data_IF_825903526477
#
_entry.id   IF_825903526477
#
_cell.length_a   1.000
_cell.length_b   1.000
_cell.length_c   1.000
_cell.angle_alpha   90.00
_cell.angle_beta   90.00
_cell.angle_gamma   90.00
#
_symmetry.space_group_name_H-M   'P 1'
#
loop_
_entity.id
_entity.type
_entity.pdbx_description
1 polymer ?
#
# COMPACT_ATOMS: atom_id res chain seq x y z
N UNK A 1 24.42 30.52 43.42
CA UNK A 1 25.13 29.41 42.76
C UNK A 1 24.25 28.70 41.86
N UNK A 2 23.21 28.75 40.91
CA UNK A 2 22.29 28.15 39.62
C UNK A 2 23.29 27.58 38.43
N UNK A 3 23.73 26.38 38.30
CA UNK A 3 24.13 25.54 37.37
C UNK A 3 23.35 25.48 36.54
N UNK A 4 23.02 26.31 35.09
CA UNK A 4 22.60 25.72 34.17
C UNK A 4 23.10 24.94 33.32
N UNK A 5 22.36 23.83 33.30
CA UNK A 5 22.82 22.05 32.72
C UNK A 5 22.47 22.80 31.37
N UNK A 6 23.63 23.20 30.17
CA UNK A 6 23.29 22.99 28.77
C UNK A 6 23.25 21.57 28.35
N UNK A 7 22.07 21.32 28.03
CA UNK A 7 21.62 19.88 27.08
C UNK A 7 22.01 20.38 25.69
N UNK A 8 22.85 19.82 25.19
CA UNK A 8 23.50 20.19 23.37
C UNK A 8 22.93 18.65 23.25
N UNK A 9 21.29 19.50 22.29
CA UNK A 9 20.77 19.11 21.30
C UNK A 9 21.57 18.49 20.00
N UNK A 10 22.40 17.49 19.93
CA UNK A 10 23.03 17.02 18.80
C UNK A 10 22.42 17.25 17.81
N UNK A 11 22.35 17.29 16.57
CA UNK A 11 21.63 17.74 14.94
C UNK A 11 21.29 16.15 15.11
N UNK A 12 20.22 16.18 15.02
CA UNK A 12 19.91 13.96 13.84
C UNK A 12 20.50 14.26 13.06
N UNK A 13 21.79 13.76 12.54
CA UNK A 13 22.65 13.69 11.00
C UNK A 13 21.84 12.50 10.67
N UNK A 14 20.53 12.91 10.02
CA UNK A 14 19.88 12.09 9.17
C UNK A 14 21.29 10.51 8.44
N UNK A 15 20.91 9.81 9.07
CA UNK A 15 21.84 8.44 8.75
C UNK A 15 21.05 8.24 7.52
N UNK A 16 21.76 8.14 6.76
CA UNK A 16 21.54 7.38 5.46
C UNK A 16 21.43 6.06 4.94
N UNK A 17 20.34 5.54 6.01
CA UNK A 17 20.07 4.00 5.73
C UNK A 17 19.49 3.38 4.50
N UNK A 18 20.29 2.30 4.09
CA UNK A 18 20.05 1.86 3.14
C UNK A 18 19.03 0.86 4.01
N UNK A 19 18.25 -0.03 3.25
CA UNK A 19 17.11 -1.08 3.65
C UNK A 19 16.30 -1.76 2.68
N UNK A 20 16.95 -3.30 2.82
CA UNK A 20 16.62 -4.48 2.24
C UNK A 20 14.71 -4.31 2.65
N UNK A 21 14.33 -3.93 3.13
CA UNK A 21 12.88 -3.90 3.55
C UNK A 21 11.80 -3.14 2.72
N UNK A 22 12.70 -2.19 2.20
CA UNK A 22 12.07 -1.10 0.76
C UNK A 22 11.36 -2.28 -0.21
N UNK A 23 10.21 -1.93 -0.75
CA UNK A 23 9.83 -2.03 -2.09
C UNK A 23 9.36 -1.30 -2.98
N UNK A 24 8.38 -1.58 -3.99
CA UNK A 24 7.15 -0.50 -4.85
C UNK A 24 5.85 -1.10 -4.67
N UNK A 25 5.22 -0.10 -3.82
CA UNK A 25 3.81 -0.03 -4.61
C UNK A 25 4.02 1.04 -6.37
N UNK A 26 3.95 -0.21 -6.92
CA UNK A 26 4.02 0.43 -8.28
C UNK A 26 2.94 0.55 -9.18
N UNK A 27 2.32 1.86 -9.37
CA UNK A 27 1.29 2.37 -9.95
C UNK A 27 1.83 3.11 -11.43
N UNK A 28 1.92 2.55 -12.70
CA UNK A 28 2.30 2.32 -14.09
C UNK A 28 1.68 3.65 -14.54
N UNK A 29 2.00 4.70 -15.29
CA UNK A 29 2.33 5.49 -15.73
C UNK A 29 2.02 5.81 -17.40
N UNK A 30 1.66 5.41 -18.29
CA UNK A 30 2.01 5.83 -19.54
C UNK A 30 1.71 6.92 -20.45
N UNK A 31 1.98 8.21 -19.61
CA UNK A 31 2.75 9.43 -19.59
C UNK A 31 3.87 9.60 -19.69
N UNK A 32 4.85 8.46 -18.89
CA UNK A 32 6.03 8.45 -18.24
C UNK A 32 6.66 7.20 -18.52
N UNK A 33 6.34 6.60 -19.36
CA UNK A 33 7.23 4.85 -19.18
C UNK A 33 8.60 5.18 -18.63
N UNK A 34 9.11 6.25 -19.01
CA UNK A 34 10.72 6.13 -19.05
C UNK A 34 10.99 6.38 -17.13
N UNK A 35 9.79 6.93 -16.61
CA UNK A 35 10.33 6.91 -14.99
C UNK A 35 10.46 5.50 -14.69
N UNK A 36 9.83 4.63 -14.82
CA UNK A 36 9.50 3.17 -14.53
C UNK A 36 11.30 3.12 -14.11
N UNK A 37 12.32 3.26 -14.70
CA UNK A 37 13.73 3.11 -14.70
C UNK A 37 14.36 3.78 -13.50
N UNK A 38 13.42 4.87 -13.02
CA UNK A 38 14.57 5.50 -11.83
C UNK A 38 14.23 4.32 -10.29
N UNK A 39 13.17 3.83 -10.65
CA UNK A 39 12.93 2.47 -9.54
C UNK A 39 14.08 2.12 -9.25
N UNK A 40 14.49 1.32 -10.40
CA UNK A 40 15.92 0.12 -10.41
C UNK A 40 16.83 0.00 -10.62
N UNK A 41 17.08 1.79 -10.85
CA UNK A 41 18.42 2.08 -11.01
C UNK A 41 19.30 1.51 -10.27
N UNK A 42 20.64 1.50 -10.57
CA UNK A 42 21.78 1.48 -10.06
C UNK A 42 22.13 1.81 -8.64
N UNK A 43 22.28 1.09 -7.46
CA UNK A 43 22.26 1.60 -6.40
C UNK A 43 20.71 2.02 -5.43
N UNK A 44 19.81 1.51 -5.97
CA UNK A 44 18.40 1.58 -5.39
C UNK A 44 18.82 0.47 -4.65
N UNK A 45 17.76 0.55 -3.46
CA UNK A 45 17.62 -0.32 -2.32
C UNK A 45 16.51 -1.28 -2.13
N UNK A 46 15.64 -0.59 -3.55
CA UNK A 46 14.38 -1.67 -3.46
C UNK A 46 14.45 -3.19 -3.92
N UNK A 47 14.04 -3.79 -3.34
CA UNK A 47 14.33 -5.53 -3.55
C UNK A 47 13.22 -6.36 -3.63
N UNK A 48 11.75 -5.26 -3.67
CA UNK A 48 10.48 -6.56 -3.95
C UNK A 48 9.17 -5.14 -4.48
N UNK A 49 8.20 -5.43 -5.42
CA UNK A 49 7.32 -4.96 -5.12
C UNK A 49 5.85 -5.53 -6.17
N UNK A 50 4.57 -4.86 -5.78
CA UNK A 50 3.30 -4.84 -5.96
C UNK A 50 2.89 -4.16 -7.28
N UNK A 51 1.68 -4.75 -7.62
CA UNK A 51 1.28 -3.51 -9.16
C UNK A 51 -0.14 -3.88 -8.60
N UNK A 52 -0.92 -4.26 -7.68
CA UNK A 52 -1.98 -4.52 -7.33
C UNK A 52 -2.83 -5.62 -8.03
N UNK A 53 -2.05 -6.09 -9.08
CA UNK A 53 -2.62 -6.93 -9.95
C UNK A 53 -1.61 -8.62 -9.47
N UNK A 54 -2.24 -9.82 -10.36
CA UNK A 54 -2.15 -11.50 -10.35
C UNK A 54 -0.78 -11.46 -11.48
N UNK A 55 -0.26 -10.21 -11.80
CA UNK A 55 1.17 -10.58 -13.12
C UNK A 55 1.72 -9.37 -13.21
N UNK A 56 3.55 -9.47 -13.12
CA UNK A 56 4.42 -8.83 -13.11
C UNK A 56 4.32 -7.96 -14.47
N UNK A 57 4.59 -6.85 -13.78
CA UNK A 57 4.71 -5.48 -14.71
C UNK A 57 5.57 -5.88 -15.57
N UNK A 58 5.10 -5.45 -17.54
CA UNK A 58 6.37 -5.71 -17.87
C UNK A 58 7.12 -5.23 -17.92
N UNK A 59 7.49 -3.65 -17.72
CA UNK A 59 8.54 -2.84 -16.83
C UNK A 59 9.56 -3.54 -16.26
N UNK A 60 9.51 -4.55 -15.43
CA UNK A 60 10.16 -5.44 -14.84
C UNK A 60 10.56 -6.61 -14.96
N UNK A 61 10.03 -7.42 -16.08
CA UNK A 61 9.59 -8.50 -16.86
C UNK A 61 11.47 -9.10 -16.76
N UNK A 62 12.16 -8.45 -17.44
CA UNK A 62 13.76 -8.19 -17.63
C UNK A 62 14.47 -8.66 -16.67
N UNK A 63 14.10 -8.23 -15.14
CA UNK A 63 14.58 -8.25 -13.42
C UNK A 63 14.82 -9.82 -12.90
N UNK A 64 15.22 -10.14 -12.54
CA UNK A 64 15.19 -11.76 -11.82
C UNK A 64 14.56 -11.41 -10.72
N UNK A 65 13.66 -12.21 -10.49
CA UNK A 65 13.10 -12.71 -9.48
C UNK A 65 13.95 -12.56 -8.20
N UNK A 66 15.41 -12.81 -7.78
CA UNK A 66 16.15 -13.18 -6.68
C UNK A 66 16.48 -11.48 -6.52
N UNK A 67 15.99 -10.43 -7.88
CA UNK A 67 16.93 -9.26 -7.42
C UNK A 67 15.72 -8.31 -7.24
N UNK A 68 14.73 -8.41 -7.81
CA UNK A 68 13.80 -7.59 -8.16
C UNK A 68 11.79 -8.29 -7.85
N UNK A 69 11.52 -8.57 -6.57
CA UNK A 69 10.40 -9.91 -6.23
C UNK A 69 9.73 -9.39 -6.39
N UNK A 70 8.44 -9.78 -7.65
CA UNK A 70 7.20 -9.38 -7.55
C UNK A 70 6.17 -10.35 -6.97
N UNK A 71 5.58 -9.63 -6.25
CA UNK A 71 4.65 -10.21 -5.24
C UNK A 71 3.02 -10.10 -5.84
N UNK A 72 2.21 -11.09 -5.93
CA UNK A 72 0.95 -10.89 -7.13
C UNK A 72 -0.09 -10.12 -5.75
N UNK A 73 -0.99 -9.75 -5.98
CA UNK A 73 -1.78 -9.51 -5.22
C UNK A 73 -3.31 -9.85 -5.81
N UNK A 74 -4.26 -10.01 -5.67
CA UNK A 74 -5.25 -10.31 -5.67
C UNK A 74 -6.40 -8.83 -4.64
N UNK A 75 -6.11 -8.19 -5.79
CA UNK A 75 -7.06 -6.94 -5.32
C UNK A 75 -8.29 -6.93 -5.12
N UNK A 76 -9.17 -7.64 -5.21
CA UNK A 76 -10.65 -7.93 -5.40
C UNK A 76 -11.08 -9.20 -5.36
N UNK A 77 -12.68 -9.25 -5.79
CA UNK A 77 -13.09 -10.06 -5.81
C UNK A 77 -14.46 -10.23 -7.16
N UNK A 78 -14.25 -10.87 -7.73
CA UNK A 78 -15.27 -10.83 -9.10
C UNK A 78 -16.60 -11.25 -8.27
N UNK A 79 -17.88 -11.09 -9.48
CA UNK A 79 -18.95 -10.96 -8.61
C UNK A 79 -19.25 -12.68 -8.73
N UNK A 80 -18.46 -13.73 -9.01
CA UNK A 80 -18.19 -15.00 -8.66
C UNK A 80 -17.60 -15.03 -7.45
N UNK A 81 -17.92 -14.86 -6.22
CA UNK A 81 -16.71 -15.36 -4.96
C UNK A 81 -15.71 -16.38 -4.81
N UNK A 82 -15.96 -17.43 -5.39
CA UNK A 82 -15.30 -18.75 -5.97
C UNK A 82 -14.25 -18.84 -6.94
N UNK A 83 -14.30 -17.83 -8.23
CA UNK A 83 -13.52 -17.63 -9.24
C UNK A 83 -12.13 -17.92 -8.64
N UNK A 84 -11.31 -18.78 -9.73
CA UNK A 84 -9.52 -19.55 -9.09
C UNK A 84 -8.70 -18.40 -10.28
N UNK A 85 -8.81 -17.92 -10.35
CA UNK A 85 -7.99 -16.65 -11.74
C UNK A 85 -7.16 -16.34 -11.23
N UNK A 86 -7.14 -15.71 -10.06
CA UNK A 86 -5.85 -15.72 -8.99
C UNK A 86 -5.41 -16.92 -8.79
N UNK A 87 -5.59 -17.94 -8.04
CA UNK A 87 -5.03 -19.37 -7.73
C UNK A 87 -3.86 -19.69 -9.54
N UNK A 88 -4.97 -19.59 -10.47
CA UNK A 88 -4.41 -20.02 -11.78
C UNK A 88 -3.63 -19.37 -12.21
N UNK A 89 -3.34 -17.87 -12.24
CA UNK A 89 -2.59 -17.07 -12.30
C UNK A 89 -0.85 -17.17 -11.74
N UNK A 90 -1.46 -17.23 -10.21
CA UNK A 90 -0.13 -17.86 -9.45
C UNK A 90 0.58 -18.94 -9.79
N UNK A 91 0.23 -19.82 -9.93
CA UNK A 91 0.42 -21.28 -9.99
C UNK A 91 1.21 -21.34 -11.87
N UNK A 92 0.55 -20.65 -12.10
CA UNK A 92 1.04 -20.36 -13.85
C UNK A 92 2.49 -19.73 -13.58
N UNK A 93 2.70 -19.03 -13.12
CA UNK A 93 3.62 -17.54 -13.09
C UNK A 93 5.20 -18.74 -12.31
N UNK A 94 4.50 -20.17 -11.23
CA UNK A 94 5.54 -21.03 -10.88
C UNK A 94 6.06 -22.15 -12.01
N UNK A 95 4.54 -23.26 -12.36
CA UNK A 95 4.75 -23.69 -12.93
C UNK A 95 5.02 -23.74 -14.43
N UNK A 96 5.04 -22.64 -15.37
CA UNK A 96 5.32 -22.56 -16.56
C UNK A 96 6.05 -21.29 -16.76
N UNK A 97 6.42 -20.23 -16.34
CA UNK A 97 7.26 -19.38 -16.23
C UNK A 97 8.79 -19.85 -15.40
N UNK A 98 8.43 -20.06 -14.36
CA UNK A 98 9.49 -20.60 -13.03
C UNK A 98 9.93 -19.47 -12.37
N UNK A 99 9.03 -18.85 -12.37
CA UNK A 99 9.13 -17.63 -11.37
C UNK A 99 8.86 -17.79 -10.04
N UNK A 100 9.85 -17.78 -9.08
CA UNK A 100 10.05 -18.31 -7.82
C UNK A 100 8.61 -16.91 -6.99
N UNK A 101 7.68 -17.19 -7.03
CA UNK A 101 6.39 -17.00 -5.85
C UNK A 101 6.45 -17.54 -4.42
N UNK A 102 6.88 -16.41 -3.89
CA UNK A 102 7.22 -16.63 -2.13
C UNK A 102 6.23 -15.93 -1.07
N UNK A 103 5.19 -14.74 -1.64
CA UNK A 103 4.43 -14.26 -0.60
C UNK A 103 3.24 -13.80 -2.26
N UNK A 104 1.80 -13.93 -1.83
CA UNK A 104 1.11 -13.41 -2.19
C UNK A 104 0.44 -11.77 -1.12
N UNK A 105 0.02 -10.99 -1.77
CA UNK A 105 -1.18 -10.34 -1.48
C UNK A 105 -2.35 -9.80 -1.47
N UNK A 106 -3.37 -10.36 0.00
CA UNK A 106 -4.79 -10.18 -0.46
C UNK A 106 -5.76 -9.11 -0.51
N UNK A 107 -6.71 -8.71 -0.59
CA UNK A 107 -7.78 -7.75 -0.90
C UNK A 107 -7.08 -6.24 -0.54
N UNK A 108 -7.31 -5.15 -1.24
CA UNK A 108 -7.07 -3.92 -1.53
C UNK A 108 -7.65 -3.32 -0.99
N UNK A 109 -7.97 -2.52 0.51
CA UNK A 109 -8.93 -1.85 1.23
C UNK A 109 -10.41 -2.54 1.48
N UNK A 110 -10.35 -3.85 1.43
CA UNK A 110 -11.52 -4.10 1.31
C UNK A 110 -13.39 -3.62 2.22
N UNK A 111 -12.74 -2.60 3.25
CA UNK A 111 -13.44 -2.24 4.20
C UNK A 111 -13.91 -0.79 4.00
N UNK A 112 -13.03 -0.63 2.79
CA UNK A 112 -13.08 0.97 1.76
C UNK A 112 -13.67 0.59 0.59
N UNK A 113 -14.40 1.78 0.03
CA UNK A 113 -15.36 1.81 -1.28
C UNK A 113 -14.46 2.26 -2.35
N UNK A 114 -15.07 1.60 -3.56
CA UNK A 114 -14.34 1.55 -4.52
C UNK A 114 -14.32 3.68 -4.83
N UNK A 115 -15.22 4.27 -4.79
CA UNK A 115 -14.95 5.43 -5.18
C UNK A 115 -13.52 6.32 -4.04
N UNK A 116 -12.66 5.68 -3.63
CA UNK A 116 -11.63 6.03 -2.92
C UNK A 116 -10.74 5.19 -3.15
N UNK A 117 -10.95 3.97 -4.01
CA UNK A 117 -9.63 3.27 -4.67
C UNK A 117 -9.74 1.94 -3.60
N UNK A 118 -10.90 1.49 -2.73
CA UNK A 118 -10.81 0.38 -1.81
C UNK A 118 -11.57 -0.68 -3.21
N UNK A 119 -11.43 -2.24 -2.67
CA UNK A 119 -12.42 -3.15 -3.21
C UNK A 119 -13.57 -3.23 -2.89
N UNK A 120 -13.94 -2.63 -1.52
CA UNK A 120 -15.23 -2.66 -1.23
C UNK A 120 -16.13 -3.73 -1.29
N UNK A 121 -15.73 -4.50 0.02
CA UNK A 121 -15.95 -6.27 -0.03
C UNK A 121 -16.71 -6.29 1.68
N UNK A 122 -17.47 -7.48 1.37
CA UNK A 122 -18.40 -8.19 2.79
C UNK A 122 -17.11 -8.99 2.91
N UNK A 123 -16.87 -9.16 4.31
CA UNK A 123 -15.74 -9.95 4.90
C UNK A 123 -16.36 -11.58 4.60
N UNK A 124 -17.87 -11.98 4.58
CA UNK A 124 -17.98 -13.03 4.13
C UNK A 124 -17.62 -13.66 2.83
N UNK A 125 -17.91 -12.57 1.79
CA UNK A 125 -17.45 -12.96 0.54
C UNK A 125 -16.05 -12.46 0.37
N UNK A 126 -15.59 -12.17 0.73
CA UNK A 126 -14.09 -12.16 1.01
C UNK A 126 -13.32 -13.26 1.33
N UNK A 127 -14.21 -13.78 2.50
CA UNK A 127 -13.73 -15.43 3.25
C UNK A 127 -13.71 -16.57 2.11
N UNK A 128 -14.69 -16.60 1.12
CA UNK A 128 -15.43 -17.85 0.55
C UNK A 128 -13.87 -17.23 -0.51
N UNK A 129 -13.28 -16.14 -1.46
CA UNK A 129 -12.76 -16.05 -2.37
C UNK A 129 -11.14 -16.53 -1.84
N UNK A 130 -11.25 -16.09 -0.59
CA UNK A 130 -9.92 -16.95 0.27
C UNK A 130 -9.64 -18.11 0.01
N UNK A 131 -10.56 -18.81 0.72
CA UNK A 131 -10.57 -20.36 0.80
C UNK A 131 -10.72 -20.91 -0.45
N UNK A 132 -11.07 -20.44 -1.59
CA UNK A 132 -10.96 -20.49 -3.25
C UNK A 132 -9.83 -20.95 -3.52
N UNK A 133 -8.84 -19.14 -3.48
CA UNK A 133 -7.90 -18.71 -3.56
C UNK A 133 -6.50 -19.37 -3.30
N UNK A 134 -6.32 -18.53 -1.94
CA UNK A 134 -5.36 -18.38 -1.07
C UNK A 134 -5.15 -19.86 0.09
N UNK A 135 -6.05 -20.24 0.57
CA UNK A 135 -6.17 -21.62 0.99
C UNK A 135 -5.18 -22.33 0.14
N UNK A 136 -5.52 -23.15 -1.09
CA UNK A 136 -3.94 -23.88 -1.68
C UNK A 136 -2.79 -23.51 -2.02
N UNK A 137 -2.86 -21.92 -1.68
CA UNK A 137 -1.51 -21.41 -2.93
C UNK A 137 -1.06 -21.50 -0.84
N UNK A 138 -1.78 -21.30 0.22
CA UNK A 138 -0.51 -21.75 2.02
C UNK A 138 -0.16 -23.25 1.74
N UNK A 139 -1.08 -24.16 1.24
CA UNK A 139 -0.63 -25.21 1.39
C UNK A 139 0.55 -25.84 0.14
N UNK A 140 0.67 -24.86 -0.59
CA UNK A 140 1.81 -24.70 -1.09
C UNK A 140 3.21 -24.46 -0.90
N UNK A 141 3.06 -23.74 0.19
CA UNK A 141 4.16 -23.33 1.27
C UNK A 141 4.27 -21.49 1.03
N UNK A 142 3.35 -20.83 -0.11
CA UNK A 142 3.55 -19.94 -0.21
C UNK A 142 2.93 -18.41 1.00
N UNK A 143 3.39 -17.60 1.32
CA UNK A 143 3.05 -16.80 1.98
C UNK A 143 1.79 -15.87 2.38
N UNK A 144 0.98 -16.18 3.07
CA UNK A 144 -0.15 -15.28 2.76
C UNK A 144 -0.54 -14.12 3.01
N UNK A 145 -0.57 -13.00 2.75
CA UNK A 145 -1.13 -11.74 3.36
C UNK A 145 -2.19 -11.24 3.60
N UNK A 146 -2.42 -11.21 4.73
CA UNK A 146 -4.21 -10.73 4.85
C UNK A 146 -4.78 -9.63 4.46
N UNK A 147 -5.78 -9.15 4.18
CA UNK A 147 -6.26 -8.72 3.50
C UNK A 147 -5.80 -6.61 3.91
N UNK A 148 -5.30 -5.70 2.90
CA UNK A 148 -4.93 -4.88 3.33
C UNK A 148 -5.80 -3.83 3.70
N UNK A 149 -6.81 -3.69 5.37
CA UNK A 149 -7.55 -2.79 5.13
C UNK A 149 -6.76 -1.17 5.53
N UNK A 150 -8.29 -0.35 5.32
CA UNK A 150 -7.60 1.13 5.48
C UNK A 150 -7.40 0.93 6.81
N UNK A 151 -6.75 2.75 7.03
CA UNK A 151 -5.83 3.11 7.98
C UNK A 151 -6.96 3.23 9.16
N UNK A 152 -8.33 3.27 8.51
CA UNK A 152 -9.79 3.51 9.19
C UNK A 152 -9.91 2.70 10.62
N UNK A 153 -10.48 2.62 11.98
CA UNK A 153 -10.75 2.01 13.32
C UNK A 153 -11.52 0.63 12.72
N UNK A 154 -12.50 0.98 11.18
CA UNK A 154 -13.52 -0.36 10.66
C UNK A 154 -12.19 -1.37 10.45
N UNK A 155 -11.49 -1.23 10.16
CA UNK A 155 -10.40 -2.14 9.43
C UNK A 155 -10.70 -3.51 10.34
N UNK A 156 -10.07 -3.37 11.38
CA UNK A 156 -9.78 -4.13 12.61
C UNK A 156 -10.83 -5.09 12.77
N UNK A 157 -12.44 -4.46 13.15
CA UNK A 157 -13.46 -5.34 13.15
C UNK A 157 -13.95 -5.90 11.42
N UNK A 158 -13.29 -5.92 11.06
CA UNK A 158 -13.61 -6.29 9.16
C UNK A 158 -12.28 -7.71 8.97
N UNK A 159 -11.51 -7.13 9.52
CA UNK A 159 -10.14 -8.42 9.88
C UNK A 159 -10.96 -9.31 10.42
N UNK A 160 -11.06 -8.98 11.43
CA UNK A 160 -11.34 -10.25 12.48
C UNK A 160 -13.03 -11.06 12.42
N UNK A 161 -13.99 -10.69 11.32
CA UNK A 161 -15.36 -11.18 10.67
C UNK A 161 -14.66 -11.66 9.47
N UNK A 162 -14.03 -11.29 8.78
CA UNK A 162 -13.07 -12.20 7.77
C UNK A 162 -12.13 -13.29 8.13
N UNK A 163 -11.98 -13.33 8.85
CA UNK A 163 -11.01 -14.60 9.44
C UNK A 163 -12.04 -15.44 10.21
N UNK A 164 -13.03 -14.76 11.21
CA UNK A 164 -13.84 -16.07 11.70
C UNK A 164 -14.63 -16.66 10.49
N UNK A 165 -15.33 -15.92 9.35
CA UNK A 165 -15.97 -16.79 9.01
C UNK A 165 -15.16 -17.34 8.07
N UNK A 166 -13.94 -16.97 7.57
CA UNK A 166 -12.88 -18.47 6.46
C UNK A 166 -12.84 -19.10 7.21
N UNK A 167 -12.48 -19.17 8.84
CA UNK A 167 -12.13 -20.24 9.85
C UNK A 167 -13.60 -21.49 9.96
N UNK A 168 -14.98 -20.75 9.55
CA UNK A 168 -15.80 -21.18 9.20
C UNK A 168 -16.59 -22.06 8.30
N UNK A 169 -16.31 -21.62 7.13
CA UNK A 169 -15.57 -22.08 5.82
C UNK A 169 -14.87 -23.52 5.72
N UNK A 170 -13.76 -23.37 6.32
CA UNK A 170 -12.94 -24.56 6.27
C UNK A 170 -12.62 -25.78 7.49
N UNK A 171 -13.86 -25.40 8.24
CA UNK A 171 -14.34 -26.42 9.61
C UNK A 171 -15.60 -27.26 8.83
N UNK A 172 -14.93 -29.09 8.65
CA UNK A 172 -15.87 -29.65 8.41
C UNK A 172 -15.79 -30.89 9.52
N UNK A 173 -16.87 -31.40 9.46
CA UNK A 173 -17.31 -32.53 10.31
C UNK A 173 -16.74 -32.31 11.90
N UNK A 174 -17.16 -31.44 12.30
CA UNK A 174 -16.94 -31.02 13.60
C UNK A 174 -15.36 -31.29 14.19
N UNK A 175 -14.48 -30.50 13.09
CA UNK A 175 -13.00 -30.53 13.22
C UNK A 175 -12.69 -28.61 12.94
N UNK A 176 -12.54 -28.39 14.18
CA UNK A 176 -12.49 -26.53 13.98
C UNK A 176 -11.14 -26.29 13.46
N UNK A 177 -10.99 -25.46 12.38
CA UNK A 177 -9.50 -25.03 11.67
C UNK A 177 -9.85 -23.40 11.88
N UNK A 178 -8.81 -22.93 11.69
CA UNK A 178 -8.88 -21.54 11.14
C UNK A 178 -7.77 -21.13 10.04
N UNK A 179 -8.27 -20.10 9.57
CA UNK A 179 -7.81 -19.83 8.15
C UNK A 179 -5.89 -19.36 8.24
N UNK A 180 -5.08 -19.75 7.86
CA UNK A 180 -4.08 -19.66 8.03
C UNK A 180 -3.67 -18.31 7.31
N UNK A 181 -2.82 -17.61 7.80
CA UNK A 181 -1.77 -16.59 7.16
C UNK A 181 -0.59 -16.31 7.75
N UNK A 182 0.58 -15.63 7.72
CA UNK A 182 1.63 -15.09 7.51
C UNK A 182 2.15 -14.15 8.05
N UNK A 183 1.46 -13.11 7.25
CA UNK A 183 1.71 -11.54 7.38
C UNK A 183 0.27 -10.77 7.79
N UNK A 184 0.59 -9.32 7.69
CA UNK A 184 -0.63 -8.36 7.76
C UNK A 184 -0.35 -7.26 7.19
N UNK A 185 -0.66 -7.01 6.23
CA UNK A 185 -0.29 -5.62 5.54
C UNK A 185 -1.37 -4.60 6.01
N UNK A 186 -0.41 -3.34 5.94
CA UNK A 186 -1.26 -2.28 6.77
C UNK A 186 -1.37 -1.04 6.05
N UNK A 187 -2.49 -0.63 5.79
CA UNK A 187 -2.44 0.71 4.95
C UNK A 187 -2.32 2.16 6.33
N UNK A 188 -1.94 3.23 5.73
CA UNK A 188 -1.65 4.62 6.68
C UNK A 188 -1.68 6.07 5.94
N UNK A 189 -2.60 7.05 5.76
CA UNK A 189 -2.70 7.83 5.21
C UNK A 189 -2.97 9.12 6.15
N UNK A 190 -1.54 9.56 7.76
CA UNK A 190 -1.75 10.50 8.08
C UNK A 190 -0.57 10.20 9.26
N UNK A 191 -0.52 11.26 10.06
CA UNK A 191 1.03 11.52 10.70
C UNK A 191 1.58 10.17 11.41
N UNK A 192 2.40 9.97 11.73
CA UNK A 192 3.29 9.37 12.56
C UNK A 192 3.29 8.56 13.69
N UNK A 193 2.59 9.56 14.64
CA UNK A 193 2.07 9.02 15.93
C UNK A 193 0.98 7.98 15.88
N UNK A 194 0.17 8.05 14.88
CA UNK A 194 -0.80 7.40 14.30
C UNK A 194 -0.75 6.31 13.84
N UNK A 195 0.65 6.15 12.98
CA UNK A 195 0.91 5.39 12.07
C UNK A 195 1.54 4.26 13.07
N UNK A 196 2.61 4.86 13.95
CA UNK A 196 3.00 4.21 14.88
C UNK A 196 1.86 3.64 16.03
N UNK A 197 0.83 4.23 16.27
CA UNK A 197 -0.58 3.45 17.20
C UNK A 197 -1.07 2.18 16.27
N UNK A 198 -1.70 2.69 15.19
CA UNK A 198 -1.87 1.72 14.21
C UNK A 198 -1.11 0.43 13.76
N UNK A 199 0.54 0.16 13.71
CA UNK A 199 1.01 -0.78 13.53
C UNK A 199 1.07 -1.43 15.05
N UNK A 200 0.85 -0.90 16.14
CA UNK A 200 0.73 -1.61 17.69
C UNK A 200 -0.45 -1.91 18.18
N UNK A 201 -1.62 -1.40 17.41
CA UNK A 201 -2.65 -2.26 17.96
C UNK A 201 -3.01 -3.50 16.58
N UNK A 202 -2.48 -3.31 15.38
CA UNK A 202 -1.99 -4.06 14.89
C UNK A 202 -1.46 -5.95 15.65
N UNK A 203 -0.09 -5.20 15.98
CA UNK A 203 0.51 -6.00 16.42
C UNK A 203 -0.01 -7.11 18.10
N UNK A 204 -0.50 -5.90 18.32
CA UNK A 204 -1.40 -6.45 20.12
C UNK A 204 -2.58 -7.88 19.31
N UNK A 205 -3.40 -7.31 18.02
CA UNK A 205 -4.73 -8.52 18.13
C UNK A 205 -3.95 -9.52 16.92
N UNK A 206 -2.40 -9.65 16.31
CA UNK A 206 -2.01 -10.59 15.57
C UNK A 206 -0.44 -10.33 16.17
N UNK A 207 -0.33 -11.58 17.34
CA UNK A 207 0.85 -11.40 17.61
C UNK A 207 1.87 -12.47 17.32
N UNK A 208 1.88 -13.22 16.23
CA UNK A 208 2.73 -14.12 15.13
C UNK A 208 3.08 -13.77 13.52
N UNK A 209 1.95 -12.67 13.50
CA UNK A 209 1.83 -11.85 12.11
C UNK A 209 3.07 -11.00 11.84
N UNK A 210 3.97 -11.10 11.20
CA UNK A 210 4.93 -9.92 10.17
C UNK A 210 4.11 -8.83 9.72
N UNK A 211 4.70 -7.57 10.28
CA UNK A 211 3.69 -6.33 8.99
C UNK A 211 4.66 -6.33 8.27
N UNK A 212 3.71 -6.09 7.19
CA UNK A 212 3.81 -5.38 6.07
C UNK A 212 3.35 -3.82 6.10
N UNK A 213 4.00 -2.74 5.47
CA UNK A 213 3.80 -1.25 5.91
C UNK A 213 3.23 -1.40 4.18
N UNK A 214 2.04 -1.94 3.04
CA UNK A 214 2.03 -1.71 1.39
C UNK A 214 1.75 -0.66 1.42
N UNK A 215 1.02 -0.09 2.06
CA UNK A 215 0.53 1.61 1.55
C UNK A 215 0.64 2.97 2.71
N UNK A 216 1.60 3.67 2.91
CA UNK A 216 1.94 4.91 3.62
C UNK A 216 2.24 6.51 2.70
N UNK A 217 1.90 7.38 3.43
CA UNK A 217 2.13 8.67 3.02
C UNK A 217 2.00 9.82 4.39
N UNK A 218 2.29 11.18 4.20
CA UNK A 218 1.64 12.04 4.96
C UNK A 218 0.83 12.83 4.01
N UNK A 219 -0.25 12.51 3.84
CA UNK A 219 -1.03 12.41 2.42
C UNK A 219 -1.29 14.37 2.64
N UNK A 220 -1.22 15.13 1.90
CA UNK A 220 -1.52 16.76 1.98
C UNK A 220 -1.11 17.52 2.71
N UNK A 221 -0.01 17.01 3.21
CA UNK A 221 0.69 17.97 3.99
C UNK A 221 2.18 18.67 3.13
N UNK A 222 2.03 19.93 4.17
CA UNK A 222 3.50 20.59 3.43
C UNK A 222 5.23 19.90 3.72
N UNK A 223 5.71 20.49 2.67
CA UNK A 223 7.17 19.85 2.31
C UNK A 223 7.67 19.26 3.38
N UNK A 224 8.48 20.32 4.65
CA UNK A 224 8.69 19.94 6.03
C UNK A 224 7.99 18.71 6.72
N UNK A 225 6.79 18.91 6.78
CA UNK A 225 6.10 17.46 7.70
C UNK A 225 5.94 16.41 6.92
N UNK A 226 6.37 16.51 5.58
CA UNK A 226 5.70 15.47 4.76
C UNK A 226 7.55 14.62 4.97
N UNK A 227 8.80 15.69 4.98
CA UNK A 227 10.31 14.71 5.11
C UNK A 227 10.36 15.05 6.40
N UNK A 228 9.72 15.32 7.54
CA UNK A 228 9.88 14.63 9.05
C UNK A 228 9.06 13.38 8.90
N UNK A 229 7.98 13.06 8.41
CA UNK A 229 7.19 12.13 8.76
C UNK A 229 8.15 10.96 7.89
N UNK A 230 8.53 10.93 6.82
CA UNK A 230 9.47 10.26 5.83
C UNK A 230 10.47 9.71 7.42
N UNK A 231 11.31 10.48 7.81
CA UNK A 231 12.35 10.37 8.14
C UNK A 231 11.82 9.60 9.46
N UNK A 232 11.15 10.29 10.37
CA UNK A 232 10.57 9.06 11.39
C UNK A 232 10.15 7.62 11.00
N UNK A 233 9.18 7.67 10.57
CA UNK A 233 8.83 6.19 9.47
C UNK A 233 9.76 5.09 8.99
N UNK A 234 10.88 5.53 8.04
CA UNK A 234 12.00 5.09 7.56
C UNK A 234 13.02 4.34 8.73
N UNK A 235 12.86 5.09 9.98
CA UNK A 235 13.96 4.90 11.04
C UNK A 235 13.35 3.97 11.84
N UNK A 236 11.72 3.88 11.90
CA UNK A 236 11.12 3.07 13.14
C UNK A 236 11.18 2.16 12.28
N UNK A 237 10.45 1.72 10.67
CA UNK A 237 10.46 0.39 10.13
C UNK A 237 11.23 -0.40 9.99
N UNK A 238 12.98 0.29 9.55
CA UNK A 238 14.37 -0.11 9.74
C UNK A 238 14.79 -1.03 11.34
N UNK A 239 14.51 -0.35 12.43
CA UNK A 239 14.87 -1.15 13.66
C UNK A 239 13.64 -2.25 14.28
N UNK A 240 12.34 -2.08 13.37
CA UNK A 240 11.43 -3.22 13.92
C UNK A 240 11.56 -4.39 13.52
N UNK A 241 12.13 -5.69 14.03
CA UNK A 241 12.02 -6.62 13.65
C UNK A 241 10.53 -7.41 12.99
N UNK A 242 9.60 -7.37 13.68
CA UNK A 242 8.46 -7.82 13.04
C UNK A 242 7.79 -6.70 12.00
N UNK A 243 8.81 -5.61 11.29
CA UNK A 243 8.44 -4.72 10.15
C UNK A 243 9.16 -5.36 9.07
N UNK A 244 8.70 -6.27 8.39
CA UNK A 244 9.08 -7.18 7.59
C UNK A 244 9.43 -6.42 5.90
N UNK A 245 8.55 -5.47 5.48
CA UNK A 245 8.36 -4.98 4.69
C UNK A 245 7.57 -3.75 4.66
N UNK A 246 8.15 -2.72 3.89
CA UNK A 246 7.06 -1.51 3.21
C UNK A 246 7.17 -0.67 2.23
N UNK A 247 6.26 -0.05 1.51
CA UNK A 247 6.40 0.79 0.23
C UNK A 247 5.49 1.95 0.76
N UNK A 248 6.39 3.12 0.38
CA UNK A 248 6.17 4.27 0.92
C UNK A 248 5.45 4.61 -0.61
N UNK A 249 4.02 5.22 -0.54
CA UNK A 249 3.24 5.83 -1.20
C UNK A 249 3.70 6.69 -2.15
N UNK A 250 4.44 6.99 -3.25
CA UNK A 250 5.12 7.91 -3.80
C UNK A 250 5.61 8.06 -5.38
N UNK A 251 5.70 6.88 -5.69
CA UNK A 251 6.56 6.63 -6.80
C UNK A 251 5.72 7.26 -8.01
N UNK A 252 5.41 8.28 -8.12
CA UNK A 252 5.11 9.63 -9.10
C UNK A 252 5.66 10.33 -9.14
N UNK A 253 4.81 11.22 -10.44
CA UNK A 253 5.41 12.64 -10.30
C UNK A 253 4.10 13.65 -9.55
N UNK A 254 4.95 14.37 -9.07
CA UNK A 254 4.24 15.51 -8.20
C UNK A 254 2.78 15.70 -8.94
N UNK A 255 2.43 16.38 -9.95
CA UNK A 255 1.71 16.87 -10.84
C UNK A 255 0.63 15.88 -10.72
N UNK A 256 0.75 14.39 -10.66
CA UNK A 256 0.09 13.36 -10.75
C UNK A 256 -0.49 12.94 -9.38
N UNK A 257 0.16 13.19 -8.08
CA UNK A 257 0.01 12.48 -6.21
C UNK A 257 -1.50 12.75 -6.41
N UNK A 258 -2.28 11.98 -6.07
CA UNK A 258 -3.55 12.04 -5.13
C UNK A 258 -3.44 12.19 -3.70
N UNK A 259 -2.31 11.97 -3.28
CA UNK A 259 -2.01 12.12 -1.94
C UNK A 259 -1.00 13.23 -1.87
N UNK A 260 -1.38 14.53 -2.87
CA UNK A 260 -0.45 15.83 -2.34
C UNK A 260 0.64 15.63 -3.35
N UNK A 261 1.49 17.01 -3.24
CA UNK A 261 2.52 16.88 -4.20
C UNK A 261 3.79 16.82 -3.66
N UNK A 262 3.93 17.27 -2.18
CA UNK A 262 4.85 16.91 -1.26
C UNK A 262 5.84 14.89 -1.22
N UNK A 263 4.32 14.41 -1.56
CA UNK A 263 4.90 13.27 -0.66
C UNK A 263 5.28 12.44 -2.32
N UNK A 264 5.76 12.96 -3.32
CA UNK A 264 5.96 12.39 -4.36
C UNK A 264 7.56 12.14 -4.58
N UNK A 265 8.32 10.82 -5.36
CA UNK A 265 9.01 10.73 -5.22
C UNK A 265 9.89 11.55 -6.49
N UNK A 266 9.03 12.23 -7.42
CA UNK A 266 9.78 12.81 -9.05
C UNK A 266 8.81 13.75 -8.52
N UNK A 267 9.11 15.42 -9.46
CA UNK A 267 9.32 16.59 -9.46
C UNK A 267 8.34 16.20 -10.51
N UNK A 268 7.79 17.59 -11.43
CA UNK A 268 6.84 17.39 -12.21
C UNK A 268 7.68 17.20 -13.81
N UNK A 269 9.44 17.39 -13.53
CA UNK A 269 9.86 16.59 -15.02
C UNK A 269 10.79 15.57 -14.38
N UNK A 270 9.71 14.84 -13.67
CA UNK A 270 10.71 13.17 -13.50
C UNK A 270 12.39 13.61 -12.68
N UNK A 271 12.68 14.59 -12.02
CA UNK A 271 13.97 14.35 -11.62
C UNK A 271 13.82 13.78 -9.76
N UNK A 272 14.03 13.28 -9.51
CA UNK A 272 14.25 12.54 -7.57
C UNK A 272 14.04 14.11 -6.83
N UNK A 273 12.88 13.91 -6.02
CA UNK A 273 12.76 14.32 -4.88
C UNK A 273 13.82 14.19 -4.02
N UNK A 274 14.06 14.81 -2.89
CA UNK A 274 15.00 14.27 -1.42
C UNK A 274 13.85 13.28 -0.84
N UNK A 275 12.89 13.22 -0.67
CA UNK A 275 12.10 11.57 -0.31
C UNK A 275 12.20 10.60 -1.04
N UNK A 276 12.06 11.14 -2.39
CA UNK A 276 12.41 10.38 -3.52
C UNK A 276 14.01 9.27 -3.52
N UNK A 277 14.53 10.55 -3.47
CA UNK A 277 16.13 9.99 -3.56
C UNK A 277 16.26 9.45 -1.87
N UNK A 278 16.00 9.36 -1.12
CA UNK A 278 16.38 9.15 0.31
C UNK A 278 15.42 7.50 0.36
N UNK A 279 14.47 7.71 -0.53
CA UNK A 279 13.58 5.99 -0.10
C UNK A 279 14.96 5.01 -0.93
N UNK A 280 15.10 5.85 -2.24
CA UNK A 280 15.99 4.90 -3.28
C UNK A 280 17.31 4.15 -2.36
N UNK A 281 17.80 4.85 -1.21
CA UNK A 281 19.47 5.00 -0.74
C UNK A 281 19.85 6.08 -0.80
N UNK A 282 19.67 6.97 -1.83
CA UNK A 282 20.80 7.85 -2.38
C UNK A 282 21.04 9.18 -1.01
N UNK A 283 21.94 10.34 -1.74
CA UNK A 283 21.51 11.71 -0.88
C UNK A 283 20.46 12.23 -1.33
N UNK A 284 20.20 13.50 -0.39
CA UNK A 284 19.27 14.87 -0.88
C UNK A 284 19.51 15.20 -2.36
N UNK A 285 18.72 15.67 -2.90
CA UNK A 285 18.95 15.91 -3.92
C UNK A 285 18.86 17.26 -4.34
N UNK A 286 17.94 18.19 -3.17
CA UNK A 286 17.56 19.76 -2.95
C UNK A 286 16.22 19.73 -3.85
N UNK A 287 15.50 18.53 -4.77
CA UNK A 287 14.72 19.00 -5.67
C UNK A 287 13.46 18.98 -5.06
N UNK A 288 12.96 20.70 -5.04
CA UNK A 288 11.43 20.74 -4.86
C UNK A 288 10.69 19.90 -5.32
N UNK A 289 9.19 19.23 -4.86
CA UNK A 289 8.58 18.26 -5.37
C UNK A 289 7.66 19.12 -6.69
N UNK A 290 7.60 20.46 -6.23
CA UNK A 290 6.37 21.04 -7.34
C UNK A 290 7.66 21.52 -8.65
N UNK A 291 8.86 21.83 -8.70
CA UNK A 291 9.97 22.36 -9.47
C UNK A 291 9.37 21.62 -10.66
N UNK A 292 9.48 22.25 -12.15
CA UNK A 292 9.94 21.56 -13.26
C UNK A 292 8.68 22.34 -14.40
N UNK A 293 8.85 22.40 -15.62
CA UNK A 293 8.22 22.86 -16.26
C UNK A 293 6.54 23.53 -16.38
N UNK A 294 6.77 24.36 -16.53
CA UNK A 294 6.02 25.55 -16.10
C UNK A 294 5.50 25.61 -14.50
N UNK A 295 5.69 26.06 -13.50
CA UNK A 295 5.05 26.69 -12.70
C UNK A 295 4.05 27.97 -12.71
N UNK A 296 2.98 27.29 -13.04
CA UNK A 296 1.62 27.66 -12.90
C UNK A 296 1.31 27.01 -11.96
N UNK A 297 0.90 27.11 -10.79
CA UNK A 297 0.06 26.73 -9.75
C UNK A 297 -1.97 26.90 -10.77
N UNK A 298 -1.68 25.96 -11.55
CA UNK A 298 -3.12 25.73 -11.88
C UNK A 298 -3.68 25.01 -10.44
N UNK A 299 -4.66 26.10 -9.29
CA UNK A 299 -5.58 25.61 -8.85
C UNK A 299 -6.49 24.91 -9.64
N UNK A 300 -6.54 23.41 -10.75
CA UNK A 300 -7.77 23.00 -11.10
C UNK A 300 -8.20 22.26 -10.38
N UNK A 301 -9.37 23.06 -10.34
CA UNK A 301 -10.49 22.16 -9.20
C UNK A 301 -10.17 20.73 -9.41
N UNK A 302 -10.49 20.18 -8.65
CA UNK A 302 -10.85 18.90 -8.56
C UNK A 302 -11.99 18.61 -9.56
N UNK A 303 -12.16 17.34 -10.27
CA UNK A 303 -13.04 17.03 -10.78
C UNK A 303 -14.21 16.79 -9.59
N UNK A 304 -14.97 18.16 -9.33
CA UNK A 304 -16.27 18.28 -8.71
C UNK A 304 -17.22 17.36 -10.42
N UNK A 305 -17.05 15.93 -9.55
CA UNK A 305 -18.10 15.11 -9.89
C UNK A 305 -19.29 15.19 -9.80
N UNK A 306 -19.76 16.43 -10.73
CA UNK A 306 -21.43 16.75 -10.46
C UNK A 306 -22.19 16.42 -9.83
N UNK A 307 -22.50 16.77 -8.71
CA UNK A 307 -23.83 16.27 -7.67
C UNK A 307 -25.24 16.42 -8.58
N UNK A 308 -25.57 15.59 -9.29
CA UNK A 308 -26.43 15.91 -10.20
C UNK A 308 -27.66 15.01 -9.21
N UNK A 309 -28.29 16.49 -8.40
CA UNK A 309 -29.43 16.46 -7.70
C UNK A 309 -30.58 16.32 -8.41
N UNK A 310 -31.15 15.19 -8.92
CA UNK A 310 -32.54 15.35 -9.12
C UNK A 310 -33.73 15.48 -7.85
N UNK A 311 -33.83 16.18 -7.93
CA UNK A 311 -35.00 17.03 -6.80
C UNK A 311 -36.33 16.19 -7.62
N UNK A 312 -36.53 15.47 -6.62
CA UNK A 312 -38.12 14.53 -6.78
C UNK A 312 -38.90 16.03 -6.23
N UNK A 313 -39.81 16.47 -7.25
CA UNK A 313 -40.82 17.52 -7.15
C UNK A 313 -41.95 16.59 -6.71
N UNK A 314 -42.00 16.40 -5.79
CA UNK A 314 -43.76 15.92 -5.37
C UNK A 314 -44.72 16.59 -5.61
N UNK A 315 -45.56 16.12 -6.72
CA UNK A 315 -46.21 17.35 -7.59
C UNK A 315 -47.35 16.85 -6.84
N UNK A 316 -48.22 17.54 -5.98
CA UNK A 316 -49.35 17.92 -5.06
C UNK A 316 -50.49 18.36 -6.47
N UNK A 317 -51.53 17.32 -6.75
CA UNK A 317 -52.55 17.76 -7.35
C UNK A 317 -53.63 18.24 -6.57
N UNK A 318 -53.50 19.78 -7.45
CA UNK A 318 -54.80 20.54 -6.62
C UNK A 318 -55.78 20.55 -7.77
N UNK A 319 -56.81 19.64 -7.53
CA UNK A 319 -58.22 19.71 -8.09
C UNK A 319 -58.67 20.98 -8.33
N UNK A 320 -59.33 22.00 -8.89
CA UNK A 320 -60.01 23.01 -8.52
C UNK A 320 -60.62 23.40 -10.02
N UNK A 321 -62.08 22.60 -9.64
CA UNK A 321 -63.36 23.17 -9.74
C UNK A 321 -64.60 22.51 -9.76
#
# INVERSE_FOLDING_TARGET
MLSTFLVAVLPLVAAQTTSSKRGLVFTPNASWPEDNKVWVQTGSDLTWYYNYQEIPSPAYSSTPQSEFEFVPMMWGVSPNPEDTTFLKSVTGLIKDKGINITHVLGFNEPDGPHAYGGSDLEPAIAAKAWVANFVPLGEMGIKLGLPACTGAPAGLPWLHQFLGNCSELISTGGEKKNCTYDFLPVHWYDNFAGLASHIGERRANFPDAKIWVTEYAYAHQELEATQEFYNMSAEYFDRIDYIERYTYFGAFRSKTSNVGPNASFLNNDGKLTDIGSWYLGFSATGVSPQSGSGSAAMYGKAPVFAMVVVAVLCGTVTIGF
#
